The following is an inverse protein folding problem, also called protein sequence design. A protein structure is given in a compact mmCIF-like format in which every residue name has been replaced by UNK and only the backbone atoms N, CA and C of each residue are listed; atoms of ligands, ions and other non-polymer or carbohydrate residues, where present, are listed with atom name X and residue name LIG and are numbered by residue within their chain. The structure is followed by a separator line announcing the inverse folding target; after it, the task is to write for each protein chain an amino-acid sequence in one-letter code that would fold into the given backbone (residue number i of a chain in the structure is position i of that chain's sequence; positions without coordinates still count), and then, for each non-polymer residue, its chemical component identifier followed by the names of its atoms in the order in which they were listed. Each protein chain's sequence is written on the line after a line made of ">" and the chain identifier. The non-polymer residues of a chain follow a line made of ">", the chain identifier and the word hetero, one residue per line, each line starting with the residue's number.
data_IF_359982821017
#
_entry.id   IF_359982821017
#
_cell.length_a   1.000
_cell.length_b   1.000
_cell.length_c   1.000
_cell.angle_alpha   90.00
_cell.angle_beta   90.00
_cell.angle_gamma   90.00
#
_symmetry.space_group_name_H-M   'P 1'
#
loop_
_entity.id
_entity.type
_entity.pdbx_description
1 polymer ?
#
# COMPACT_ATOMS: atom_id res chain seq x y z
N UNK A 1 8.71 -3.60 -16.70
CA UNK A 1 8.69 -1.92 -17.76
C UNK A 1 10.27 -2.73 -18.37
N UNK A 2 10.81 -2.24 -19.65
CA UNK A 2 12.09 -2.23 -19.59
C UNK A 2 12.73 -1.26 -19.37
N UNK A 3 13.49 -1.84 -18.72
CA UNK A 3 15.32 -1.26 -17.76
C UNK A 3 14.24 -0.03 -16.91
N UNK A 4 13.27 -0.17 -16.41
CA UNK A 4 12.19 1.06 -15.23
C UNK A 4 11.74 1.85 -16.13
N UNK A 5 11.34 2.18 -17.49
CA UNK A 5 10.68 3.13 -18.40
C UNK A 5 9.07 2.66 -18.14
N UNK A 6 8.50 3.61 -17.87
CA UNK A 6 7.13 3.85 -17.66
C UNK A 6 6.60 3.46 -18.40
N UNK A 7 5.45 2.71 -19.10
CA UNK A 7 4.43 2.33 -20.03
C UNK A 7 5.15 1.56 -20.95
N UNK A 8 6.64 1.04 -21.12
CA UNK A 8 7.26 -0.19 -21.90
C UNK A 8 6.83 -1.15 -21.55
N UNK A 9 7.00 -2.28 -22.75
CA UNK A 9 6.99 -3.62 -22.31
C UNK A 9 8.64 -4.34 -22.00
N UNK A 10 9.03 -4.98 -21.61
CA UNK A 10 10.23 -5.76 -21.74
C UNK A 10 9.85 -7.21 -22.89
N UNK A 11 10.09 -6.83 -23.81
CA UNK A 11 9.61 -7.97 -25.06
C UNK A 11 10.61 -8.81 -25.37
N UNK A 12 11.53 -8.86 -24.52
CA UNK A 12 12.38 -10.29 -24.28
C UNK A 12 11.71 -11.20 -23.18
N UNK A 13 11.73 -10.55 -21.90
CA UNK A 13 10.72 -11.47 -21.04
C UNK A 13 9.54 -11.51 -20.65
N UNK A 14 8.65 -11.24 -21.61
CA UNK A 14 7.53 -10.84 -22.22
C UNK A 14 6.83 -10.52 -23.35
N UNK A 15 7.43 -11.61 -24.23
CA UNK A 15 7.53 -11.62 -25.75
C UNK A 15 5.30 -11.36 -26.38
N UNK A 16 4.24 -11.78 -25.16
CA UNK A 16 3.49 -11.92 -25.68
C UNK A 16 2.69 -11.64 -24.36
N UNK A 17 2.53 -10.11 -23.77
CA UNK A 17 2.21 -9.59 -22.64
C UNK A 17 0.64 -9.69 -22.69
N UNK A 18 0.06 -9.38 -23.94
CA UNK A 18 -1.43 -9.87 -24.10
C UNK A 18 -1.70 -10.70 -23.78
N UNK A 19 -1.20 -12.12 -24.39
CA UNK A 19 -1.63 -13.70 -24.19
C UNK A 19 -1.55 -13.80 -22.72
N UNK A 20 -0.13 -13.33 -21.58
CA UNK A 20 0.18 -13.88 -20.72
C UNK A 20 -1.48 -12.61 -19.77
N UNK A 21 -1.86 -11.80 -19.77
CA UNK A 21 -2.68 -11.41 -19.17
C UNK A 21 -4.04 -11.75 -19.28
N UNK A 22 -4.40 -12.54 -20.63
CA UNK A 22 -5.42 -13.20 -20.60
C UNK A 22 -5.93 -14.56 -19.96
N UNK A 23 -4.69 -15.25 -20.12
CA UNK A 23 -4.46 -16.55 -19.47
C UNK A 23 -4.34 -16.55 -17.91
N UNK A 24 -3.56 -15.06 -17.70
CA UNK A 24 -4.26 -14.94 -15.94
C UNK A 24 -5.49 -14.66 -15.77
N UNK A 25 -5.87 -13.86 -16.44
CA UNK A 25 -7.32 -13.74 -16.33
C UNK A 25 -8.60 -14.80 -16.63
N UNK A 26 -8.24 -15.66 -17.34
CA UNK A 26 -9.23 -16.77 -17.49
C UNK A 26 -9.11 -17.76 -15.83
N UNK A 27 -7.77 -17.42 -15.58
CA UNK A 27 -7.66 -18.13 -13.70
C UNK A 27 -8.10 -17.12 -12.77
N UNK A 28 -8.52 -16.14 -13.26
CA UNK A 28 -9.26 -15.25 -12.42
C UNK A 28 -7.98 -13.96 -11.27
N UNK A 29 -7.04 -14.48 -11.99
CA UNK A 29 -5.93 -13.88 -11.55
C UNK A 29 -5.82 -12.50 -12.17
N UNK A 30 -5.64 -11.45 -11.75
CA UNK A 30 -4.86 -9.99 -12.77
C UNK A 30 -3.62 -9.71 -12.62
N UNK A 31 -2.92 -8.81 -13.24
CA UNK A 31 -2.07 -8.17 -13.54
C UNK A 31 -2.07 -7.12 -13.20
N UNK A 32 -1.10 -6.16 -11.58
CA UNK A 32 -0.91 -5.32 -11.43
C UNK A 32 0.26 -4.24 -10.96
N UNK A 33 0.59 -3.58 -12.81
CA UNK A 33 2.23 -3.32 -12.80
C UNK A 33 2.16 -2.07 -12.17
N UNK A 34 3.39 -1.96 -11.71
CA UNK A 34 3.72 -0.02 -10.46
C UNK A 34 4.18 1.04 -11.75
N UNK A 35 4.14 1.89 -11.30
CA UNK A 35 3.85 3.38 -12.39
C UNK A 35 4.27 3.83 -11.56
N UNK A 36 5.79 4.49 -11.33
CA UNK A 36 6.79 5.66 -11.13
C UNK A 36 6.16 6.69 -11.69
N UNK A 37 7.14 7.74 -10.94
CA UNK A 37 6.71 9.40 -11.23
C UNK A 37 7.97 9.57 -11.97
N UNK A 38 8.83 8.88 -12.25
CA UNK A 38 10.29 9.42 -13.05
C UNK A 38 10.42 9.00 -14.17
N UNK A 39 10.46 10.10 -15.01
CA UNK A 39 10.60 9.20 -16.64
C UNK A 39 11.79 9.48 -16.77
N UNK A 40 12.62 8.37 -17.16
CA UNK A 40 14.35 8.14 -17.82
C UNK A 40 14.13 9.02 -19.06
N UNK A 41 15.53 9.44 -18.40
CA UNK A 41 16.23 10.20 -19.35
C UNK A 41 17.20 9.67 -20.78
N UNK A 42 16.23 9.54 -21.76
CA UNK A 42 17.18 8.45 -22.81
C UNK A 42 16.15 8.65 -23.98
N UNK A 43 17.13 9.29 -25.45
CA UNK A 43 16.83 9.27 -26.68
C UNK A 43 16.08 7.92 -26.84
N UNK A 44 15.35 8.26 -28.36
CA UNK A 44 14.17 6.96 -28.43
C UNK A 44 12.98 6.65 -27.78
N UNK A 45 12.62 6.88 -26.33
CA UNK A 45 11.72 6.87 -25.59
C UNK A 45 10.79 7.68 -25.38
N UNK A 46 9.47 7.58 -26.34
CA UNK A 46 8.66 8.38 -26.09
C UNK A 46 8.12 9.05 -25.28
N UNK A 47 7.63 8.78 -23.97
CA UNK A 47 6.96 9.26 -22.78
C UNK A 47 7.88 10.68 -22.41
N UNK A 48 9.73 10.56 -22.40
CA UNK A 48 10.68 11.36 -22.65
C UNK A 48 10.51 12.21 -23.36
N UNK A 49 10.19 12.06 -24.86
CA UNK A 49 10.46 13.09 -25.55
C UNK A 49 9.07 14.30 -25.96
N UNK A 50 8.40 13.34 -25.90
CA UNK A 50 6.54 13.78 -25.83
C UNK A 50 6.81 14.93 -24.81
N UNK A 51 7.40 14.78 -23.31
CA UNK A 51 7.42 15.47 -21.99
C UNK A 51 8.23 16.47 -22.19
N UNK A 52 9.10 16.55 -22.81
CA UNK A 52 10.31 17.32 -23.54
C UNK A 52 9.59 18.48 -24.60
N UNK A 53 9.00 17.92 -25.32
CA UNK A 53 8.64 18.57 -26.44
C UNK A 53 7.49 19.38 -26.34
N UNK A 54 6.42 18.71 -25.42
CA UNK A 54 5.64 19.88 -24.92
C UNK A 54 5.57 20.73 -23.45
N UNK A 55 6.88 20.62 -22.73
CA UNK A 55 7.44 20.83 -21.61
C UNK A 55 6.61 20.69 -20.20
N UNK A 56 6.41 19.47 -19.87
CA UNK A 56 5.20 18.63 -19.06
C UNK A 56 5.94 18.58 -18.25
N UNK A 57 7.27 18.54 -18.22
CA UNK A 57 8.29 18.50 -16.91
C UNK A 57 8.21 19.42 -16.16
N UNK A 58 8.61 19.07 -14.19
CA UNK A 58 8.96 19.92 -13.67
C UNK A 58 10.63 20.59 -14.16
N UNK A 59 10.71 22.03 -13.62
CA UNK A 59 11.64 22.95 -14.15
C UNK A 59 12.74 23.01 -12.98
N UNK A 60 14.01 23.50 -13.08
CA UNK A 60 14.81 24.34 -12.39
C UNK A 60 14.75 25.14 -12.12
N UNK A 61 15.46 26.26 -11.31
CA UNK A 61 15.66 27.67 -11.49
C UNK A 61 16.06 28.66 -12.40
N UNK A 62 16.46 27.97 -13.02
CA UNK A 62 16.96 28.73 -14.47
C UNK A 62 16.22 28.40 -15.51
N UNK A 63 14.90 27.50 -15.66
CA UNK A 63 13.92 27.26 -16.15
C UNK A 63 13.62 25.77 -17.36
N UNK A 64 14.88 25.61 -17.13
CA UNK A 64 15.63 24.12 -17.54
C UNK A 64 14.52 23.16 -16.81
N UNK A 65 14.23 21.93 -17.55
CA UNK A 65 14.17 20.81 -16.71
C UNK A 65 14.69 20.29 -15.61
N UNK A 66 14.35 19.70 -14.88
CA UNK A 66 14.56 19.58 -13.55
C UNK A 66 15.72 18.14 -13.37
N UNK A 67 16.79 17.68 -13.26
CA UNK A 67 17.02 16.42 -13.49
C UNK A 67 17.14 16.13 -12.14
N UNK A 68 16.26 14.73 -11.53
CA UNK A 68 16.95 14.08 -10.48
C UNK A 68 17.23 12.51 -10.92
N UNK A 69 17.42 11.25 -9.92
CA UNK A 69 17.70 10.49 -10.16
C UNK A 69 16.92 9.30 -9.43
N UNK A 70 16.35 8.07 -9.92
CA UNK A 70 15.34 7.23 -9.07
C UNK A 70 16.01 5.73 -9.75
N UNK A 71 15.28 4.46 -9.68
CA UNK A 71 15.45 3.46 -10.38
C UNK A 71 16.28 3.51 -11.71
N UNK A 72 15.49 4.27 -12.79
CA UNK A 72 16.24 4.28 -14.07
C UNK A 72 17.62 4.99 -14.19
N UNK A 73 17.56 5.97 -13.27
CA UNK A 73 19.41 6.57 -13.24
C UNK A 73 18.46 7.92 -13.16
N UNK A 74 19.20 8.83 -14.47
CA UNK A 74 18.71 10.15 -14.76
C UNK A 74 17.16 10.23 -14.91
N UNK A 75 16.45 11.16 -14.31
CA UNK A 75 14.93 11.02 -14.74
C UNK A 75 14.74 12.86 -14.84
N UNK A 76 13.14 13.08 -15.56
CA UNK A 76 12.23 14.05 -15.48
C UNK A 76 11.25 13.59 -14.93
N UNK A 77 10.92 14.67 -13.98
CA UNK A 77 9.75 14.45 -13.31
C UNK A 77 8.68 15.26 -13.75
N UNK A 78 7.06 14.32 -14.14
CA UNK A 78 6.13 15.24 -14.92
C UNK A 78 5.58 16.36 -14.15
N UNK A 79 5.61 17.07 -14.34
CA UNK A 79 4.32 18.46 -13.49
C UNK A 79 3.23 18.29 -13.65
N UNK A 80 2.87 17.35 -12.74
CA UNK A 80 1.48 16.83 -12.35
C UNK A 80 0.44 17.81 -12.10
N UNK A 81 0.97 19.17 -11.14
CA UNK A 81 -0.21 20.37 -10.84
C UNK A 81 -0.51 21.20 -12.23
N UNK A 82 0.26 21.00 -13.31
CA UNK A 82 0.01 21.45 -14.85
C UNK A 82 -1.19 20.18 -15.44
N UNK A 83 -2.53 20.90 -15.87
CA UNK A 83 -3.78 20.09 -16.07
C UNK A 83 -3.26 19.49 -17.10
N UNK A 84 -2.18 19.89 -18.51
CA UNK A 84 -1.65 19.32 -19.56
C UNK A 84 -1.17 18.07 -19.54
N UNK A 85 0.05 18.04 -18.32
CA UNK A 85 1.09 16.92 -18.21
C UNK A 85 -0.09 15.87 -17.73
N UNK A 86 -0.83 16.12 -16.96
CA UNK A 86 -1.72 15.39 -16.06
C UNK A 86 -2.27 14.62 -17.34
N UNK A 87 -3.06 15.07 -17.98
CA UNK A 87 -3.87 14.54 -19.38
C UNK A 87 -2.79 13.27 -20.23
N UNK A 88 -2.23 14.35 -20.84
CA UNK A 88 -1.01 13.42 -20.88
C UNK A 88 -0.67 12.40 -20.18
N UNK A 89 0.33 12.56 -19.04
CA UNK A 89 0.62 11.39 -18.31
C UNK A 89 -0.39 9.86 -18.52
N UNK A 90 -1.66 10.23 -17.79
CA UNK A 90 -2.84 9.55 -17.86
C UNK A 90 -2.91 8.90 -18.93
N UNK A 91 -3.22 9.67 -19.89
CA UNK A 91 -3.41 8.74 -21.47
C UNK A 91 -2.70 8.07 -21.91
N UNK A 92 -1.01 7.76 -21.30
CA UNK A 92 -0.11 6.51 -21.25
C UNK A 92 -0.62 5.54 -20.81
N UNK A 93 -1.48 4.98 -19.77
CA UNK A 93 -2.13 3.84 -19.33
C UNK A 93 -2.45 3.05 -20.40
N UNK A 94 -3.09 3.72 -21.33
CA UNK A 94 -3.29 3.39 -23.02
C UNK A 94 -2.81 1.93 -22.97
N UNK A 95 -1.55 2.23 -22.94
CA UNK A 95 -0.81 1.50 -23.58
C UNK A 95 -0.90 -0.23 -22.74
N UNK A 96 -0.93 -0.25 -21.64
CA UNK A 96 -1.14 -1.53 -20.82
C UNK A 96 -2.42 -1.89 -21.03
N UNK A 97 -3.56 -0.69 -20.81
CA UNK A 97 -4.83 -1.37 -20.77
C UNK A 97 -4.87 -2.41 -21.65
N UNK A 98 -4.21 -1.50 -22.97
CA UNK A 98 -4.88 -2.21 -24.18
C UNK A 98 -4.17 -3.87 -24.65
N UNK A 99 -3.04 -3.91 -23.44
CA UNK A 99 -2.34 -5.45 -23.05
C UNK A 99 -3.51 -6.25 -22.11
N UNK A 100 -4.52 -5.82 -21.72
CA UNK A 100 -5.09 -6.68 -20.67
C UNK A 100 -4.86 -6.30 -19.81
N UNK A 101 -4.58 -5.12 -19.07
CA UNK A 101 -4.16 -4.64 -17.68
C UNK A 101 -5.33 -4.03 -16.99
N UNK A 102 -5.85 -3.85 -16.13
CA UNK A 102 -7.10 -3.37 -15.00
C UNK A 102 -6.99 -3.46 -13.95
N UNK A 103 -5.48 -3.50 -13.42
CA UNK A 103 -5.32 -2.58 -12.26
C UNK A 103 -3.60 -1.97 -12.31
N UNK A 104 -3.93 -0.90 -11.31
CA UNK A 104 -2.61 0.02 -11.64
C UNK A 104 -1.85 0.07 -9.58
N UNK A 105 -0.64 0.26 -9.21
CA UNK A 105 -0.04 1.48 -8.38
C UNK A 105 0.63 1.92 -8.64
N UNK A 106 0.87 3.24 -7.88
CA UNK A 106 1.49 4.01 -8.23
C UNK A 106 2.46 4.24 -6.85
N UNK A 107 4.09 4.31 -7.75
CA UNK A 107 4.91 4.67 -6.61
C UNK A 107 5.73 5.74 -6.33
N UNK A 108 6.73 5.83 -6.29
CA UNK A 108 7.94 6.55 -6.22
C UNK A 108 7.71 8.23 -6.20
N UNK A 109 6.58 8.27 -5.67
CA UNK A 109 5.67 9.66 -6.20
C UNK A 109 5.15 11.01 -5.59
N UNK A 110 6.21 11.08 -4.31
CA UNK A 110 6.50 12.00 -3.37
C UNK A 110 6.93 13.44 -4.25
N UNK A 111 7.95 13.93 -5.29
CA UNK A 111 8.53 12.15 -5.93
C UNK A 111 9.62 12.29 -5.34
N UNK A 112 9.86 10.41 -4.91
CA UNK A 112 11.05 9.58 -4.11
C UNK A 112 12.33 10.33 -5.23
N UNK A 113 13.66 11.02 -4.72
CA UNK A 113 14.84 11.23 -5.41
C UNK A 113 15.86 10.55 -4.89
N UNK A 114 16.50 9.67 -5.35
CA UNK A 114 18.18 9.01 -4.94
C UNK A 114 19.15 9.75 -4.24
N UNK A 115 19.26 10.77 -5.56
CA UNK A 115 20.06 12.06 -5.35
C UNK A 115 19.40 13.28 -6.77
N UNK A 116 19.83 14.02 -6.46
CA UNK A 116 20.48 15.02 -7.45
C UNK A 116 22.00 15.30 -7.88
N UNK A 117 22.71 15.62 -9.19
CA UNK A 117 23.54 15.56 -9.45
C UNK A 117 24.55 16.13 -8.87
N UNK A 118 24.28 17.76 -8.25
CA UNK A 118 25.17 18.22 -7.73
C UNK A 118 24.95 18.16 -6.12
N UNK A 119 23.97 17.68 -5.46
CA UNK A 119 24.34 16.77 -4.41
C UNK A 119 25.36 15.72 -4.35
N UNK A 120 25.15 14.79 -5.50
CA UNK A 120 25.82 13.88 -5.29
C UNK A 120 27.73 14.28 -5.81
N UNK A 121 27.84 15.19 -6.60
CA UNK A 121 29.14 16.07 -6.73
C UNK A 121 29.72 16.18 -5.61
N UNK A 122 28.65 17.29 -4.62
CA UNK A 122 29.36 17.54 -3.09
C UNK A 122 29.53 16.50 -2.30
N UNK A 123 28.84 15.47 -2.06
CA UNK A 123 29.18 14.40 -1.50
C UNK A 123 30.12 13.37 -1.29
N UNK A 124 30.38 13.21 -2.83
CA UNK A 124 31.76 12.53 -3.76
C UNK A 124 33.09 13.52 -3.03
N UNK A 125 32.87 14.83 -3.30
CA UNK A 125 34.28 15.84 -2.84
C UNK A 125 34.25 15.47 -1.45
N UNK A 126 33.47 15.62 -0.83
CA UNK A 126 33.11 15.45 0.23
C UNK A 126 33.78 14.26 1.44
N UNK A 127 33.37 13.02 0.64
CA UNK A 127 33.90 11.76 0.96
C UNK A 127 35.71 11.92 0.35
N UNK A 128 35.79 12.68 -0.31
CA UNK A 128 37.48 12.22 -0.90
C UNK A 128 38.34 12.86 -0.05
N UNK A 129 37.74 14.35 0.77
CA UNK A 129 38.35 14.63 1.45
C UNK A 129 38.17 13.78 3.01
N UNK A 130 37.61 13.41 3.28
CA UNK A 130 37.54 12.30 4.34
C UNK A 130 38.16 11.28 4.63
N UNK A 131 38.58 10.36 3.37
CA UNK A 131 38.75 9.71 3.07
C UNK A 131 40.55 9.60 2.60
N UNK A 132 40.93 10.46 2.31
CA UNK A 132 42.29 11.36 2.53
C UNK A 132 43.42 11.26 3.57
N UNK A 133 42.43 10.67 4.82
CA UNK A 133 43.39 10.94 6.10
C UNK A 133 43.46 8.85 6.44
N UNK A 134 43.60 9.11 7.30
CA UNK A 134 43.37 7.61 8.18
C UNK A 134 42.25 7.66 9.08
N UNK A 135 41.37 6.94 8.41
CA UNK A 135 39.79 6.54 8.40
C UNK A 135 39.99 5.77 9.89
N UNK A 136 39.20 6.50 11.24
CA UNK A 136 38.80 6.01 12.36
C UNK A 136 36.96 5.19 11.94
N UNK A 137 36.95 4.93 13.36
CA UNK A 137 35.29 5.27 13.37
C UNK A 137 34.28 6.13 13.51
N UNK A 138 34.88 7.38 13.41
CA UNK A 138 34.30 8.96 13.55
C UNK A 138 33.98 8.73 12.12
N UNK A 139 35.05 8.92 11.34
CA UNK A 139 34.88 8.49 10.00
C UNK A 139 34.12 8.20 8.92
N UNK A 140 34.47 6.59 9.69
CA UNK A 140 33.30 5.84 9.47
C UNK A 140 31.75 5.91 8.93
N UNK A 141 31.84 6.51 10.80
CA UNK A 141 30.36 6.54 10.81
C UNK A 141 29.23 7.88 9.67
N UNK A 142 31.02 8.94 9.85
CA UNK A 142 30.84 10.23 8.62
C UNK A 142 30.35 10.00 7.36
N UNK A 143 31.19 9.09 6.47
CA UNK A 143 31.25 7.93 5.41
C UNK A 143 29.78 7.62 5.18
N UNK A 144 29.23 6.74 5.97
CA UNK A 144 27.46 5.95 5.74
C UNK A 144 26.53 7.33 6.25
N UNK A 145 26.99 8.46 7.21
CA UNK A 145 25.75 9.50 7.19
C UNK A 145 25.72 10.25 5.53
N UNK A 146 26.54 10.48 5.10
CA UNK A 146 27.33 11.46 3.85
C UNK A 146 26.06 10.40 2.75
N UNK A 147 26.31 9.55 2.65
CA UNK A 147 26.08 8.53 1.58
C UNK A 147 24.37 8.05 1.84
N UNK A 148 23.74 8.05 3.26
CA UNK A 148 22.51 7.73 3.21
C UNK A 148 21.90 9.18 3.62
N UNK A 149 22.34 10.36 3.74
CA UNK A 149 22.22 11.72 3.00
C UNK A 149 21.87 11.90 1.85
N UNK A 150 21.79 11.45 0.70
CA UNK A 150 21.47 11.42 -0.40
C UNK A 150 20.50 11.00 -1.28
N UNK A 151 19.95 10.19 -0.43
CA UNK A 151 18.67 9.25 -0.29
C UNK A 151 17.27 10.58 -0.15
N UNK A 152 16.18 10.77 -0.36
CA UNK A 152 15.04 11.48 -0.28
C UNK A 152 15.65 12.70 0.99
N UNK A 153 16.35 13.30 0.13
CA UNK A 153 16.88 14.66 0.94
C UNK A 153 15.66 15.84 0.71
N UNK A 154 15.40 16.78 1.60
CA UNK A 154 14.26 17.37 1.61
C UNK A 154 14.91 18.78 1.39
N UNK A 155 16.20 18.74 1.49
CA UNK A 155 16.32 20.20 0.43
C UNK A 155 16.94 20.12 -0.79
N UNK A 156 16.79 18.64 -1.46
CA UNK A 156 16.31 18.59 -2.91
C UNK A 156 14.75 19.07 -3.02
N UNK A 157 13.76 19.16 -2.78
CA UNK A 157 12.23 19.99 -3.12
C UNK A 157 12.40 21.32 -3.44
N UNK A 158 13.57 21.70 -2.43
CA UNK A 158 13.63 23.40 -2.91
C UNK A 158 14.33 23.59 -4.42
N UNK A 159 14.42 22.53 -5.29
CA UNK A 159 15.61 22.80 -6.60
C UNK A 159 14.46 22.99 -7.60
N UNK A 160 13.25 22.37 -7.68
CA UNK A 160 12.62 22.59 -8.83
C UNK A 160 10.85 22.81 -8.51
N UNK A 161 10.51 23.34 -9.69
CA UNK A 161 9.47 24.10 -9.57
C UNK A 161 8.08 23.43 -10.08
N UNK A 162 6.81 23.87 -10.39
CA UNK A 162 5.54 23.59 -10.85
C UNK A 162 5.13 24.58 -11.25
N UNK A 163 5.18 24.33 -12.71
CA UNK A 163 3.92 25.78 -13.69
C UNK A 163 2.20 25.70 -12.96
N UNK A 164 2.07 26.89 -11.96
CA UNK A 164 0.77 26.91 -11.58
C UNK A 164 0.19 27.80 -12.28
N UNK A 165 -0.73 27.52 -13.35
CA UNK A 165 -1.68 28.59 -13.65
C UNK A 165 -1.02 29.65 -14.25
N UNK A 166 0.49 29.55 -14.85
CA UNK A 166 1.39 30.32 -15.40
C UNK A 166 2.62 30.92 -14.22
N UNK A 167 2.44 30.48 -12.74
CA UNK A 167 3.35 30.97 -12.04
C UNK A 167 4.29 29.89 -11.49
N UNK A 168 5.47 30.13 -11.23
CA UNK A 168 6.06 28.94 -11.15
C UNK A 168 6.37 29.01 -9.64
N UNK A 169 6.03 27.88 -9.01
CA UNK A 169 5.62 27.49 -7.31
C UNK A 169 6.89 26.53 -7.21
N UNK A 170 7.68 26.15 -6.30
CA UNK A 170 8.40 25.56 -5.61
C UNK A 170 7.75 24.19 -5.19
N UNK A 171 8.70 23.31 -5.42
CA UNK A 171 7.90 21.76 -5.15
C UNK A 171 7.58 21.82 -3.70
N UNK A 172 8.69 22.33 -2.64
CA UNK A 172 8.38 22.22 -1.31
C UNK A 172 7.41 23.11 -0.60
N UNK A 173 6.77 23.72 -1.39
CA UNK A 173 5.54 24.80 -0.97
C UNK A 173 4.26 23.73 -1.38
N UNK A 174 4.12 22.84 -2.12
CA UNK A 174 3.22 22.34 -3.27
C UNK A 174 3.27 20.44 -2.66
N UNK A 175 4.59 19.97 -2.01
CA UNK A 175 4.63 18.41 -2.11
C UNK A 175 3.95 17.33 -1.99
N UNK A 176 2.93 17.81 -1.01
CA UNK A 176 1.79 17.04 -0.39
C UNK A 176 0.73 16.65 -1.76
N UNK A 177 0.78 17.51 -2.68
CA UNK A 177 -0.47 17.63 -3.67
C UNK A 177 0.37 16.50 -5.24
N UNK A 178 1.88 16.78 -5.06
CA UNK A 178 2.49 15.81 -5.94
C UNK A 178 1.84 14.42 -6.82
N UNK A 179 1.56 13.35 -5.51
CA UNK A 179 1.40 12.10 -5.47
C UNK A 179 -0.25 12.07 -5.87
N UNK A 180 -0.47 13.20 -4.96
CA UNK A 180 -2.44 12.92 -5.22
C UNK A 180 -2.34 13.58 -6.68
N UNK A 181 -1.90 14.37 -7.50
CA UNK A 181 -2.08 14.60 -8.26
C UNK A 181 -2.00 13.92 -9.43
N UNK A 182 -0.54 12.93 -9.79
CA UNK A 182 -0.18 11.48 -10.02
C UNK A 182 -1.38 10.38 -9.91
N UNK A 183 -1.92 10.39 -9.29
CA UNK A 183 -3.01 9.46 -8.74
C UNK A 183 -4.26 9.92 -9.95
N UNK A 184 -4.64 11.35 -9.27
CA UNK A 184 -5.60 12.21 -10.34
C UNK A 184 -5.62 11.70 -11.66
N UNK A 185 -4.19 11.89 -12.29
CA UNK A 185 -3.77 11.72 -13.87
C UNK A 185 -4.26 10.73 -13.98
N UNK A 186 -3.97 9.31 -13.66
CA UNK A 186 -4.43 7.65 -13.47
C UNK A 186 -5.97 7.51 -13.96
N UNK A 187 -6.30 8.12 -12.54
CA UNK A 187 -7.71 7.77 -12.36
C UNK A 187 -9.18 8.91 -13.43
N UNK A 188 -8.69 9.81 -13.46
CA UNK A 188 -9.48 10.39 -14.93
C UNK A 188 -9.28 9.90 -15.80
N UNK A 189 -7.98 9.56 -16.41
CA UNK A 189 -7.79 8.80 -17.80
C UNK A 189 -8.32 7.46 -17.44
N UNK A 190 -8.13 6.60 -17.01
CA UNK A 190 -8.64 5.35 -16.50
C UNK A 190 -10.47 5.01 -17.19
N UNK A 191 -10.73 6.36 -16.21
CA UNK A 191 -12.36 6.54 -16.50
C UNK A 191 -12.50 6.84 -18.06
N UNK A 192 -11.89 7.42 -19.00
CA UNK A 192 -12.12 7.45 -20.21
C UNK A 192 -11.33 6.71 -21.23
N UNK A 193 -10.46 5.53 -20.71
CA UNK A 193 -9.92 4.48 -21.70
C UNK A 193 -10.86 3.60 -20.99
N UNK A 194 -11.51 3.19 -20.44
CA UNK A 194 -12.14 2.08 -19.98
C UNK A 194 -13.37 2.33 -18.61
N UNK A 195 -14.39 3.17 -19.02
CA UNK A 195 -15.61 4.29 -18.95
C UNK A 195 -16.61 2.62 -18.03
N UNK A 196 -16.61 1.35 -18.64
CA UNK A 196 -17.13 -0.09 -17.97
C UNK A 196 -16.65 -0.79 -16.72
N UNK A 197 -15.52 0.02 -16.62
CA UNK A 197 -14.61 -0.98 -15.42
C UNK A 197 -14.45 0.07 -14.55
N UNK A 198 -14.50 -0.61 -13.13
CA UNK A 198 -13.32 -0.31 -12.02
C UNK A 198 -12.19 -1.11 -11.90
N UNK A 199 -11.04 0.11 -12.15
CA UNK A 199 -9.90 0.02 -12.27
C UNK A 199 -9.50 -0.20 -10.47
N UNK A 200 -8.96 -1.27 -10.28
CA UNK A 200 -7.92 -1.10 -9.03
C UNK A 200 -7.08 -0.39 -9.11
N UNK A 201 -6.56 0.60 -8.15
CA UNK A 201 -5.42 1.76 -8.11
C UNK A 201 -5.31 2.24 -6.91
N UNK A 202 -4.08 2.41 -6.46
CA UNK A 202 -3.49 3.04 -5.30
C UNK A 202 -2.08 3.35 -5.23
N UNK A 203 -1.80 4.33 -4.43
CA UNK A 203 -0.46 4.77 -4.06
C UNK A 203 0.19 4.85 -3.04
N UNK A 204 1.42 5.07 -3.10
CA UNK A 204 2.32 5.02 -2.06
C UNK A 204 2.16 7.14 -1.48
N UNK A 205 2.48 7.83 -2.07
CA UNK A 205 2.04 9.31 -1.72
C UNK A 205 0.79 9.47 -2.07
N UNK A 206 -0.07 10.39 -1.09
CA UNK A 206 -1.15 10.78 -1.07
C UNK A 206 -1.30 12.20 -0.29
N UNK A 207 -2.44 12.86 -0.28
CA UNK A 207 -3.25 13.87 0.56
C UNK A 207 -4.32 14.06 0.87
N UNK A 208 -5.28 14.76 1.40
CA UNK A 208 -6.41 14.87 1.91
C UNK A 208 -7.27 15.47 0.43
N UNK A 209 -8.26 14.26 0.24
CA UNK A 209 -8.77 14.31 -0.95
C UNK A 209 -8.33 13.31 -2.20
N UNK A 210 -7.24 12.42 -1.91
CA UNK A 210 -6.97 12.04 -2.64
C UNK A 210 -7.30 10.01 -2.85
N UNK A 211 -8.34 10.19 -1.88
CA UNK A 211 -9.16 9.20 -1.59
C UNK A 211 -10.27 8.96 -2.53
N UNK A 212 -10.32 10.08 -3.30
CA UNK A 212 -11.22 10.46 -4.11
C UNK A 212 -10.77 9.71 -5.72
N UNK A 213 -9.50 9.16 -5.61
CA UNK A 213 -8.94 8.95 -6.93
C UNK A 213 -8.00 7.41 -6.54
N UNK A 214 -7.77 7.20 -5.59
CA UNK A 214 -7.27 5.79 -5.44
C UNK A 214 -7.48 5.52 -3.87
N UNK A 215 -7.01 4.26 -3.52
CA UNK A 215 -6.35 4.17 -2.36
C UNK A 215 -5.06 4.43 -2.02
N UNK A 216 -4.70 3.66 -1.07
CA UNK A 216 -3.08 3.80 -0.58
C UNK A 216 -2.64 2.75 0.15
N UNK A 217 -0.91 2.38 0.48
CA UNK A 217 -0.91 1.45 1.77
C UNK A 217 -0.56 2.28 2.74
N UNK A 218 0.53 1.68 3.43
CA UNK A 218 0.89 2.43 4.42
C UNK A 218 2.40 2.02 4.35
N UNK A 219 2.75 2.21 3.70
CA UNK A 219 4.15 2.67 2.72
C UNK A 219 5.10 1.13 3.15
N UNK A 220 6.45 1.51 3.24
CA UNK A 220 7.60 0.41 3.73
C UNK A 220 8.04 0.07 4.91
N UNK A 221 6.75 -0.77 5.54
CA UNK A 221 6.81 -1.03 6.81
C UNK A 221 8.44 -2.13 7.30
N UNK A 222 8.33 -2.50 8.31
CA UNK A 222 9.57 -3.98 8.63
C UNK A 222 8.80 -5.09 8.98
N UNK A 223 9.71 -6.05 9.18
CA UNK A 223 9.09 -6.96 9.12
C UNK A 223 9.72 -7.24 11.24
N UNK A 224 8.35 -6.37 11.64
CA UNK A 224 8.62 -6.12 13.08
C UNK A 224 7.66 -6.40 13.41
N UNK A 225 7.36 -7.10 15.00
CA UNK A 225 5.81 -7.32 15.75
C UNK A 225 5.39 -6.08 15.78
N UNK A 226 6.07 -5.09 16.25
CA UNK A 226 5.40 -3.29 16.62
C UNK A 226 5.06 -3.20 15.33
N UNK A 227 5.32 -3.21 14.15
CA UNK A 227 4.64 -2.72 13.43
C UNK A 227 3.41 -3.54 12.75
N UNK A 228 2.94 -4.34 12.77
CA UNK A 228 1.64 -5.19 13.11
C UNK A 228 0.64 -4.46 13.99
N UNK A 229 1.05 -3.84 15.18
CA UNK A 229 0.16 -2.73 15.80
C UNK A 229 0.67 -1.42 15.44
N UNK A 230 1.25 -1.04 14.53
CA UNK A 230 1.51 0.48 14.03
C UNK A 230 0.41 0.03 13.09
N UNK A 231 0.59 -0.89 12.23
CA UNK A 231 -0.39 -1.03 10.73
C UNK A 231 -1.74 -0.53 11.51
N UNK A 232 -2.10 -1.83 12.69
CA UNK A 232 -3.58 -1.33 13.27
C UNK A 232 -4.05 -0.52 13.46
N UNK A 233 -3.12 0.80 14.19
CA UNK A 233 -3.40 1.74 15.12
C UNK A 233 -3.40 3.16 13.44
N UNK A 234 -3.02 2.78 12.52
CA UNK A 234 -3.03 3.48 11.27
C UNK A 234 -4.62 3.56 10.60
N UNK A 235 -5.28 2.33 10.47
CA UNK A 235 -6.50 2.56 10.28
C UNK A 235 -7.56 3.61 10.21
N UNK A 236 -7.76 3.64 11.86
CA UNK A 236 -8.60 4.52 11.93
C UNK A 236 -8.35 6.13 11.66
N UNK A 237 -7.35 5.94 11.76
CA UNK A 237 -6.55 7.19 11.24
C UNK A 237 -7.05 7.79 9.77
N UNK A 238 -6.54 7.19 8.69
CA UNK A 238 -6.69 6.92 7.32
C UNK A 238 -8.10 6.92 7.07
N UNK A 239 -8.95 6.10 7.93
CA UNK A 239 -10.48 6.21 7.42
C UNK A 239 -11.09 7.08 8.05
N UNK A 240 -10.64 7.97 8.66
CA UNK A 240 -10.86 9.43 8.84
C UNK A 240 -10.64 10.34 7.98
N UNK A 241 -9.52 10.34 7.30
CA UNK A 241 -9.01 10.79 6.28
C UNK A 241 -9.51 10.32 4.63
N UNK A 242 -10.68 9.44 5.04
CA UNK A 242 -11.12 9.30 3.74
C UNK A 242 -10.75 7.57 3.14
N UNK A 243 -9.58 7.70 3.51
CA UNK A 243 -9.08 6.71 3.25
C UNK A 243 -9.59 4.54 3.20
N UNK A 244 -10.23 4.47 2.71
CA UNK A 244 -11.00 3.22 3.20
C UNK A 244 -10.50 1.71 2.77
N UNK A 245 -9.89 1.90 1.39
CA UNK A 245 -9.18 0.97 0.73
C UNK A 245 -7.22 1.04 1.01
N UNK A 246 -7.09 0.60 1.72
CA UNK A 246 -6.05 0.86 2.71
C UNK A 246 -5.21 -0.25 3.08
N UNK A 247 -3.96 -0.74 3.63
CA UNK A 247 -3.25 -1.71 4.13
C UNK A 247 -1.73 -2.11 3.95
N UNK A 248 -1.47 -2.55 5.12
CA UNK A 248 0.56 -2.56 5.07
C UNK A 248 0.84 -4.04 3.87
N UNK A 249 1.68 -3.89 3.74
CA UNK A 249 2.92 -5.04 3.22
C UNK A 249 2.80 -6.11 3.99
N UNK A 250 2.11 -7.45 4.27
CA UNK A 250 1.98 -8.09 5.23
C UNK A 250 2.93 -8.95 5.01
N UNK A 251 3.39 -9.15 6.09
CA UNK A 251 4.79 -9.74 6.57
C UNK A 251 5.97 -8.63 6.86
N UNK A 252 5.50 -7.68 6.49
CA UNK A 252 6.59 -6.37 6.26
C UNK A 252 7.24 -6.56 4.78
N UNK A 253 7.59 -5.27 4.31
CA UNK A 253 8.48 -4.64 3.26
C UNK A 253 9.67 -5.23 3.40
N UNK A 254 10.75 -4.36 4.60
CA UNK A 254 11.72 -4.20 4.31
C UNK A 254 12.57 -5.65 6.09
N UNK A 255 13.78 -5.98 5.86
CA UNK A 255 13.77 -6.88 6.73
C UNK A 255 13.98 -8.54 6.30
N UNK A 256 13.97 -9.52 7.16
CA UNK A 256 13.97 -10.51 6.96
C UNK A 256 12.66 -11.12 7.80
N UNK A 257 11.47 -11.66 7.63
CA UNK A 257 10.33 -11.93 8.06
C UNK A 257 10.60 -13.20 8.47
N UNK A 258 9.76 -14.14 9.97
CA UNK A 258 9.39 -15.47 10.16
C UNK A 258 8.36 -15.66 9.79
N UNK A 259 8.13 -17.05 10.07
CA UNK A 259 6.94 -17.82 9.38
C UNK A 259 5.59 -17.47 10.85
N UNK A 260 6.40 -17.19 12.25
CA UNK A 260 5.37 -16.90 13.28
C UNK A 260 4.86 -15.48 13.03
N UNK A 261 5.80 -14.25 12.77
CA UNK A 261 5.50 -13.02 12.40
C UNK A 261 4.23 -13.24 11.03
N UNK A 262 4.66 -13.67 9.88
CA UNK A 262 3.59 -13.83 8.79
C UNK A 262 2.54 -13.86 8.97
N UNK A 263 2.84 -15.20 9.70
CA UNK A 263 0.63 -16.05 10.37
C UNK A 263 0.29 -15.18 10.99
N UNK A 264 0.81 -14.80 11.75
CA UNK A 264 0.54 -13.55 12.72
C UNK A 264 -0.12 -12.14 12.28
N UNK A 265 1.01 -11.85 11.17
CA UNK A 265 0.38 -10.28 10.50
C UNK A 265 -0.83 -11.13 9.02
N UNK A 266 -0.95 -12.12 8.99
CA UNK A 266 -1.71 -12.45 8.40
C UNK A 266 -3.09 -12.65 9.03
N UNK A 267 -3.27 -12.84 10.32
CA UNK A 267 -4.49 -13.24 11.08
C UNK A 267 -4.87 -11.44 11.13
N UNK A 268 -4.35 -10.87 11.10
CA UNK A 268 -4.54 -9.03 11.37
C UNK A 268 -5.11 -9.03 9.69
N UNK A 269 -4.26 -8.63 8.78
CA UNK A 269 -4.20 -7.88 7.56
C UNK A 269 -5.32 -8.82 6.53
N UNK A 270 -5.49 -9.83 7.29
CA UNK A 270 -6.77 -10.66 6.25
C UNK A 270 -8.32 -9.70 5.89
N UNK A 271 -8.10 -9.22 7.15
CA UNK A 271 -9.39 -7.58 7.32
C UNK A 271 -9.55 -7.17 6.58
N UNK A 272 -8.16 -6.61 6.26
CA UNK A 272 -7.76 -4.92 5.43
C UNK A 272 -8.42 -5.13 4.06
N UNK A 273 -9.17 -3.92 3.47
CA UNK A 273 -9.12 -3.86 1.83
C UNK A 273 -8.03 -4.42 1.30
N UNK A 274 -6.62 -3.54 0.98
CA UNK A 274 -5.65 -3.73 0.67
C UNK A 274 -4.86 -4.92 1.54
N UNK A 275 -5.12 -6.29 0.92
CA UNK A 275 -4.19 -7.11 1.10
C UNK A 275 -3.21 -7.52 0.66
N UNK A 276 -1.90 -7.62 0.71
CA UNK A 276 -0.94 -7.57 -0.28
C UNK A 276 0.73 -8.13 0.55
N UNK A 277 0.69 -9.10 0.09
CA UNK A 277 2.11 -9.82 0.38
C UNK A 277 3.21 -9.13 -0.38
N UNK A 278 4.43 -7.79 -0.23
CA UNK A 278 5.29 -7.27 -0.81
C UNK A 278 6.79 -6.97 -0.08
N UNK A 279 7.76 -7.77 -0.62
CA UNK A 279 8.89 -7.50 -0.14
C UNK A 279 10.34 -6.74 -0.69
N UNK A 280 11.05 -5.82 0.09
CA UNK A 280 12.11 -5.69 -0.50
C UNK A 280 12.74 -6.33 -1.15
N UNK A 281 13.63 -6.25 -2.17
CA UNK A 281 15.16 -6.79 -2.89
C UNK A 281 15.87 -6.75 -1.74
N UNK A 282 16.69 -8.29 -1.78
CA UNK A 282 18.01 -8.41 -1.12
C UNK A 282 17.21 -9.45 0.36
N UNK A 283 15.78 -9.06 0.74
CA UNK A 283 15.17 -9.54 1.79
C UNK A 283 15.10 -11.18 1.58
N UNK A 284 14.78 -11.78 3.05
CA UNK A 284 14.12 -13.58 2.37
C UNK A 284 13.12 -13.52 1.32
N UNK A 285 13.33 -14.12 0.75
CA UNK A 285 11.68 -14.88 -0.31
C UNK A 285 10.78 -14.65 1.30
N UNK A 286 9.53 -14.57 1.01
CA UNK A 286 8.55 -14.76 2.20
C UNK A 286 6.82 -14.83 1.10
N UNK A 287 6.92 -15.38 -0.41
CA UNK A 287 5.82 -16.04 -0.42
C UNK A 287 5.07 -17.14 0.10
N UNK A 288 4.16 -17.06 0.62
CA UNK A 288 3.81 -18.46 1.75
C UNK A 288 3.91 -19.46 1.22
N UNK A 289 4.20 -20.08 0.28
CA UNK A 289 4.81 -21.37 -0.16
C UNK A 289 6.26 -21.49 0.12
N UNK A 290 6.85 -20.46 0.89
CA UNK A 290 8.57 -20.57 0.96
C UNK A 290 8.52 -21.05 2.54
N UNK A 291 7.68 -21.02 3.22
CA UNK A 291 7.55 -21.38 4.77
C UNK A 291 6.69 -22.75 4.72
N UNK A 292 7.23 -23.49 6.13
CA UNK A 292 6.84 -24.94 6.44
C UNK A 292 5.55 -25.20 6.69
N UNK A 293 4.82 -24.53 7.50
CA UNK A 293 3.40 -24.38 7.51
C UNK A 293 2.38 -23.53 6.70
N UNK A 294 2.76 -24.44 5.02
CA UNK A 294 1.81 -23.59 4.35
C UNK A 294 0.10 -23.88 4.13
N UNK A 295 0.09 -24.96 4.98
CA UNK A 295 -1.50 -25.40 5.74
C UNK A 295 -1.83 -24.10 6.06
N UNK A 296 -1.48 -23.80 6.91
CA UNK A 296 -2.09 -22.24 7.82
C UNK A 296 -2.33 -21.59 7.44
N UNK A 297 -0.99 -20.91 6.49
CA UNK A 297 -0.85 -19.94 5.37
C UNK A 297 -2.21 -19.81 4.63
N UNK A 298 -2.36 -21.20 3.91
CA UNK A 298 -3.45 -21.37 3.03
C UNK A 298 -4.90 -21.33 3.82
N UNK A 299 -5.17 -21.83 4.21
CA UNK A 299 -6.11 -21.71 5.87
C UNK A 299 -6.65 -19.85 6.28
N UNK A 300 -5.65 -19.01 6.57
CA UNK A 300 -6.05 -17.94 6.63
C UNK A 300 -6.29 -17.40 5.02
N UNK A 301 -6.02 -17.74 4.21
CA UNK A 301 -5.95 -17.07 2.58
C UNK A 301 -7.63 -17.72 2.36
N UNK A 302 -8.22 -18.45 3.47
CA UNK A 302 -9.53 -18.86 2.64
C UNK A 302 -10.93 -18.59 3.67
N UNK A 303 -9.86 -17.94 5.25
CA UNK A 303 -10.69 -17.72 5.74
C UNK A 303 -11.04 -16.21 5.23
N UNK A 304 -9.76 -15.54 4.62
CA UNK A 304 -10.27 -14.20 4.18
C UNK A 304 -10.90 -13.90 3.15
N UNK A 305 -11.49 -15.06 2.23
CA UNK A 305 -12.03 -15.52 0.79
C UNK A 305 -13.69 -15.34 1.68
N UNK A 306 -13.87 -16.34 2.73
CA UNK A 306 -15.15 -16.95 3.29
C UNK A 306 -15.71 -15.45 4.14
N UNK A 307 -14.74 -14.36 4.30
CA UNK A 307 -14.95 -13.07 5.12
C UNK A 307 -15.23 -12.14 4.18
N UNK A 308 -15.36 -12.04 2.32
CA UNK A 308 -15.54 -11.12 1.68
C UNK A 308 -16.93 -10.38 1.64
N UNK A 309 -18.05 -11.29 1.65
CA UNK A 309 -19.22 -10.67 1.56
C UNK A 309 -19.36 -9.78 3.01
N UNK A 310 -18.93 -9.97 3.79
CA UNK A 310 -18.97 -8.66 4.96
C UNK A 310 -17.68 -7.59 4.97
N UNK A 311 -16.81 -7.89 4.27
CA UNK A 311 -15.78 -6.91 4.30
C UNK A 311 -15.92 -6.08 3.15
N UNK A 312 -16.95 -7.10 1.82
CA UNK A 312 -17.11 -5.48 0.95
C UNK A 312 -18.68 -4.56 1.39
N UNK A 313 -19.10 -5.79 2.00
CA UNK A 313 -20.39 -4.82 2.51
C UNK A 313 -20.25 -3.54 3.38
N UNK A 314 -19.33 -4.00 4.51
CA UNK A 314 -18.63 -3.08 5.03
C UNK A 314 -18.08 -1.72 4.93
N UNK A 315 -16.92 -2.17 3.54
CA UNK A 315 -16.38 -0.64 2.82
C UNK A 315 -17.42 -0.60 1.91
N UNK A 316 -18.51 -0.85 0.97
CA UNK A 316 -19.58 0.03 0.92
C UNK A 316 -20.23 0.77 1.40
N UNK A 317 -20.60 0.13 2.57
CA UNK A 317 -21.30 1.46 3.20
C UNK A 317 -20.96 2.53 3.83
N UNK A 318 -19.60 1.95 4.04
CA UNK A 318 -18.36 3.52 4.48
C UNK A 318 -18.10 4.06 3.38
N UNK A 319 -18.52 3.53 2.17
CA UNK A 319 -18.10 4.42 1.00
C UNK A 319 -19.04 5.26 0.56
N UNK A 320 -20.29 4.72 1.27
CA UNK A 320 -21.54 5.65 0.38
C UNK A 320 -22.26 6.21 1.50
N UNK A 321 -22.38 6.27 2.90
CA UNK A 321 -22.50 7.21 3.86
C UNK A 321 -21.34 8.08 4.61
N UNK A 322 -20.55 8.24 4.00
CA UNK A 322 -18.82 8.85 4.71
C UNK A 322 -18.89 8.16 6.07
N UNK A 323 -18.84 7.02 6.45
CA UNK A 323 -18.64 6.47 7.51
C UNK A 323 -17.05 5.35 7.47
N UNK A 324 -16.39 5.44 8.63
CA UNK A 324 -15.46 4.37 9.15
C UNK A 324 -15.79 2.67 8.88
N UNK A 325 -14.82 2.42 8.06
CA UNK A 325 -15.18 0.58 7.83
C UNK A 325 -13.68 0.29 9.53
N UNK A 326 -13.26 0.82 9.98
CA UNK A 326 -12.29 0.96 11.26
C UNK A 326 -12.36 1.60 12.09
N UNK A 327 -12.78 1.29 13.21
CA UNK A 327 -13.23 2.65 14.40
C UNK A 327 -12.31 1.85 15.97
N UNK A 328 -11.50 2.81 16.46
CA UNK A 328 -11.56 2.34 18.02
C UNK A 328 -12.46 2.22 18.14
N UNK A 329 -12.18 1.14 19.83
CA UNK A 329 -13.66 0.88 20.51
C UNK A 329 -14.67 2.36 20.80
N UNK A 330 -13.71 3.39 21.31
CA UNK A 330 -14.26 4.51 22.21
C UNK A 330 -15.40 5.16 21.25
N UNK A 331 -15.46 5.23 20.30
CA UNK A 331 -16.33 5.77 18.51
C UNK A 331 -17.55 4.94 19.33
N UNK A 332 -17.77 3.84 19.19
CA UNK A 332 -19.17 2.94 19.81
C UNK A 332 -19.35 2.93 21.12
N UNK A 333 -18.49 3.45 22.19
CA UNK A 333 -18.51 3.16 23.61
C UNK A 333 -18.08 4.04 24.21
N UNK A 334 -18.56 5.39 23.83
CA UNK A 334 -17.98 6.51 24.22
C UNK A 334 -17.83 6.89 25.87
N UNK A 335 -18.67 6.21 26.25
CA UNK A 335 -18.81 6.59 28.15
C UNK A 335 -18.20 5.22 29.02
N UNK A 336 -17.86 4.52 28.45
CA UNK A 336 -16.49 3.79 28.60
C UNK A 336 -15.26 3.85 28.99
N UNK A 337 -15.05 4.14 30.21
CA UNK A 337 -13.41 4.73 30.20
C UNK A 337 -12.68 3.46 29.47
N UNK A 338 -12.60 2.67 29.85
CA UNK A 338 -11.58 1.39 29.62
C UNK A 338 -11.69 1.35 28.21
N UNK A 339 -12.46 1.39 27.20
CA UNK A 339 -12.30 1.38 26.02
C UNK A 339 -11.55 2.84 24.87
N UNK A 340 -11.94 4.19 26.10
CA UNK A 340 -10.98 5.00 25.65
C UNK A 340 -9.85 4.80 25.51
N UNK A 341 -8.95 3.30 26.61
CA UNK A 341 -7.66 3.29 26.74
C UNK A 341 -7.30 2.48 25.67
N UNK A 342 -8.04 1.48 25.28
CA UNK A 342 -8.00 0.39 24.37
C UNK A 342 -7.41 0.55 22.59
N UNK A 343 -6.17 0.75 22.81
CA UNK A 343 -5.31 1.14 21.28
C UNK A 343 -4.75 0.19 20.37
N UNK A 344 -5.11 -1.63 20.81
CA UNK A 344 -4.31 -2.54 20.29
C UNK A 344 -5.68 -3.57 19.64
N UNK A 345 -7.19 -2.75 20.11
CA UNK A 345 -8.20 -3.39 19.38
C UNK A 345 -9.26 -2.59 18.45
N UNK A 346 -9.81 -3.39 17.30
CA UNK A 346 -10.80 -2.32 16.31
C UNK A 346 -12.03 -2.67 16.18
N UNK A 347 -13.12 -2.15 16.16
CA UNK A 347 -14.34 -2.37 15.77
C UNK A 347 -14.29 -2.49 14.04
N UNK A 348 -14.64 -3.30 13.28
CA UNK A 348 -14.60 -3.39 12.36
C UNK A 348 -15.87 -3.48 11.13
N UNK A 349 -16.64 -2.11 11.15
CA UNK A 349 -18.19 -1.90 11.02
C UNK A 349 -18.57 -1.86 12.08
N UNK A 350 -20.60 -2.09 12.51
CA UNK A 350 -20.65 -2.05 13.15
C UNK A 350 -21.00 -3.17 14.12
N UNK A 351 -20.51 -4.71 13.49
CA UNK A 351 -20.66 -5.70 13.78
C UNK A 351 -19.85 -6.78 14.70
N UNK A 352 -18.27 -6.52 13.77
CA UNK A 352 -16.78 -7.17 14.55
C UNK A 352 -16.00 -6.25 14.71
N UNK A 353 -15.49 -7.22 16.29
CA UNK A 353 -14.32 -7.06 17.13
C UNK A 353 -13.21 -7.47 16.53
N UNK A 354 -12.08 -7.33 15.90
CA UNK A 354 -10.61 -7.70 16.23
C UNK A 354 -9.09 -7.33 17.29
N UNK A 355 -8.37 -8.03 17.67
CA UNK A 355 -7.88 -7.83 18.71
C UNK A 355 -6.75 -9.11 18.24
N UNK A 356 -5.77 -8.52 17.36
CA UNK A 356 -4.74 -9.18 16.95
C UNK A 356 -3.53 -9.72 17.99
N UNK A 357 -2.76 -10.75 17.65
CA UNK A 357 -1.61 -10.71 18.29
C UNK A 357 -0.53 -9.92 17.50
N UNK A 358 0.51 -9.09 17.98
CA UNK A 358 1.31 -8.51 18.02
C UNK A 358 2.84 -8.55 18.32
N UNK A 359 2.82 -9.62 19.72
CA UNK A 359 4.10 -9.85 20.00
C UNK A 359 4.70 -11.63 19.73
N UNK A 360 5.86 -11.22 19.76
CA UNK A 360 6.80 -12.83 19.37
C UNK A 360 6.51 -13.71 20.78
N UNK A 361 5.97 -14.91 19.95
CA UNK A 361 5.94 -15.94 21.37
C UNK A 361 4.84 -16.27 21.99
N UNK A 362 4.23 -14.80 21.53
CA UNK A 362 2.47 -14.84 22.41
C UNK A 362 1.23 -16.50 22.33
N UNK A 363 1.08 -17.07 23.38
CA UNK A 363 0.08 -18.20 23.21
C UNK A 363 -1.37 -17.55 23.12
N UNK A 364 -1.48 -16.09 23.22
CA UNK A 364 -2.92 -15.42 23.27
C UNK A 364 -2.45 -14.24 24.13
N UNK A 365 -3.40 -13.30 23.92
CA UNK A 365 -3.39 -12.20 25.05
C UNK A 365 -4.71 -11.35 25.76
N UNK A 366 -4.46 -10.68 26.38
CA UNK A 366 -5.70 -9.66 27.26
C UNK A 366 -6.63 -8.95 26.26
N UNK A 367 -7.70 -9.52 26.16
CA UNK A 367 -8.67 -8.39 25.32
C UNK A 367 -9.57 -7.63 26.20
N UNK A 368 -10.14 -6.52 25.90
CA UNK A 368 -11.16 -5.66 26.81
C UNK A 368 -12.63 -6.03 25.72
N UNK A 369 -13.33 -6.71 26.22
CA UNK A 369 -14.92 -5.91 25.54
C UNK A 369 -15.79 -5.14 26.38
N UNK A 370 -16.11 -4.21 25.57
CA UNK A 370 -17.12 -3.17 26.21
C UNK A 370 -18.75 -3.20 26.28
N UNK A 371 -19.00 -4.68 26.06
CA UNK A 371 -20.12 -5.48 25.64
C UNK A 371 -19.96 -6.99 25.70
N UNK A 372 -21.03 -7.84 26.53
CA UNK A 372 -21.06 -8.90 26.04
C UNK A 372 -20.98 -9.21 24.51
N UNK A 373 -20.28 -10.20 24.93
CA UNK A 373 -19.15 -10.26 22.53
C UNK A 373 -19.49 -12.19 22.16
N UNK A 374 -19.60 -12.24 21.15
CA UNK A 374 -19.61 -14.14 20.78
C UNK A 374 -17.80 -13.69 20.57
N UNK A 375 -16.99 -14.38 21.09
CA UNK A 375 -15.92 -14.80 20.61
C UNK A 375 -15.93 -15.90 19.20
N UNK A 376 -15.37 -15.74 18.36
CA UNK A 376 -15.43 -16.81 17.77
C UNK A 376 -14.04 -17.66 17.12
N UNK A 377 -13.70 -18.52 16.90
CA UNK A 377 -12.28 -19.22 16.55
C UNK A 377 -12.97 -19.69 15.40
N UNK A 378 -12.26 -19.03 14.42
CA UNK A 378 -12.26 -19.88 13.02
C UNK A 378 -11.34 -20.72 12.00
N UNK A 379 -10.98 -21.68 11.79
CA UNK A 379 -10.53 -23.07 10.90
C UNK A 379 -10.95 -22.92 9.59
N UNK A 380 -12.39 -22.46 9.18
CA UNK A 380 -12.47 -22.05 7.64
C UNK A 380 -13.92 -22.12 8.28
N UNK A 381 -14.46 -21.60 6.82
CA UNK A 381 -16.09 -21.03 6.54
C UNK A 381 -17.35 -22.47 7.40
N UNK A 382 -16.63 -23.27 7.31
CA UNK A 382 -17.41 -24.90 8.17
C UNK A 382 -16.81 -25.41 9.59
N UNK A 383 -15.93 -24.81 9.72
CA UNK A 383 -14.96 -25.63 10.72
C UNK A 383 -14.74 -24.24 11.93
N UNK A 384 -16.04 -23.57 12.93
CA UNK A 384 -15.42 -22.70 13.46
C UNK A 384 -16.23 -23.23 15.17
N UNK A 385 -15.77 -22.70 16.51
CA UNK A 385 -16.50 -23.04 17.01
C UNK A 385 -16.57 -21.10 18.06
N UNK A 386 -17.52 -21.31 18.84
CA UNK A 386 -18.52 -20.17 19.12
C UNK A 386 -18.19 -19.66 21.36
N UNK A 387 -17.82 -19.08 21.52
CA UNK A 387 -18.52 -18.75 23.25
C UNK A 387 -18.59 -17.21 23.28
N UNK A 388 -19.95 -16.81 24.26
CA UNK A 388 -20.36 -16.00 25.00
C UNK A 388 -19.10 -15.44 26.13
N UNK A 389 -18.93 -14.09 26.04
CA UNK A 389 -18.34 -13.83 26.74
C UNK A 389 -18.92 -12.48 27.40
N UNK A 390 -18.62 -12.30 28.80
CA UNK A 390 -19.41 -11.21 29.14
C UNK A 390 -18.69 -9.69 29.28
N UNK A 391 -18.89 -9.08 29.23
CA UNK A 391 -17.90 -7.29 29.31
C UNK A 391 -17.28 -7.90 29.92
N UNK A 392 -16.03 -7.12 30.10
CA UNK A 392 -14.72 -6.90 30.66
C UNK A 392 -13.01 -7.16 30.18
N UNK A 393 -12.26 -7.78 30.78
CA UNK A 393 -11.33 -8.48 30.23
C UNK A 393 -11.26 -9.68 30.34
N UNK A 394 -10.73 -10.22 29.40
CA UNK A 394 -10.47 -11.88 29.00
C UNK A 394 -9.09 -12.17 28.54
N UNK A 395 -8.40 -13.37 28.74
CA UNK A 395 -6.99 -13.39 28.17
C UNK A 395 -7.74 -14.54 27.12
N UNK A 396 -7.26 -14.39 26.03
CA UNK A 396 -8.06 -15.46 25.54
C UNK A 396 -6.57 -16.12 24.18
N UNK A 397 -6.30 -16.92 24.30
CA UNK A 397 -5.58 -18.16 23.45
C UNK A 397 -6.16 -17.70 22.06
N UNK A 398 -4.97 -18.18 21.07
CA UNK A 398 -4.75 -18.28 19.79
C UNK A 398 -3.98 -18.99 19.46
N UNK A 399 -4.05 -19.95 18.47
CA UNK A 399 -3.30 -20.38 17.70
C UNK A 399 -2.51 -19.95 16.36
N UNK A 400 -1.79 -20.80 15.69
CA UNK A 400 -1.15 -20.22 14.44
C UNK A 400 -2.10 -20.39 12.95
N UNK A 401 -2.93 -22.04 13.49
CA UNK A 401 -3.68 -22.20 12.71
C UNK A 401 -5.85 -21.74 12.85
N UNK A 402 -5.30 -20.86 13.61
CA UNK A 402 -7.00 -20.42 13.92
C UNK A 402 -7.08 -18.71 13.23
N UNK A 403 -7.96 -18.13 12.75
CA UNK A 403 -8.36 -17.33 13.16
C UNK A 403 -9.26 -16.85 14.21
N UNK A 404 -9.47 -15.76 15.67
CA UNK A 404 -9.85 -14.93 16.41
C UNK A 404 -10.44 -13.92 16.25
N UNK A 405 -12.04 -13.78 16.27
CA UNK A 405 -12.41 -12.20 15.98
C UNK A 405 -13.68 -12.57 17.14
N UNK A 406 -14.25 -11.26 17.25
CA UNK A 406 -15.41 -10.91 18.25
C UNK A 406 -16.72 -10.10 17.39
N UNK A 407 -17.57 -11.21 17.63
CA UNK A 407 -19.11 -10.78 16.92
C UNK A 407 -19.76 -9.97 18.48
N UNK A 408 -20.02 -8.76 18.13
CA UNK A 408 -20.80 -8.25 19.07
C UNK A 408 -22.20 -8.90 19.18
N UNK A 409 -22.92 -8.34 20.44
CA UNK A 409 -24.17 -8.94 21.20
C UNK A 409 -25.66 -8.60 19.54
N UNK A 410 -26.37 -9.41 19.36
CA UNK A 410 -27.49 -9.22 18.77
C UNK A 410 -27.20 -9.30 17.24
N UNK A 411 -25.39 -8.93 16.90
CA UNK A 411 -25.05 -8.93 15.44
C UNK A 411 -24.95 -10.30 14.95
N UNK A 412 -24.64 -10.20 13.38
CA UNK A 412 -24.18 -11.57 12.47
C UNK A 412 -23.42 -11.11 11.69
N UNK A 413 -22.50 -11.74 10.78
CA UNK A 413 -21.76 -11.11 9.93
C UNK A 413 -22.25 -12.50 8.75
N UNK A 414 -22.39 -11.87 7.42
CA UNK A 414 -22.27 -12.72 6.09
C UNK A 414 -21.21 -13.21 6.03
N UNK A 415 -20.73 -14.97 5.76
CA UNK A 415 -20.11 -15.34 4.91
C UNK A 415 -19.84 -16.07 4.12
N UNK A 416 -19.20 -16.71 3.17
CA UNK A 416 -19.69 -17.88 1.72
C UNK A 416 -18.65 -18.45 2.22
N UNK A 417 -18.63 -20.24 1.88
CA UNK A 417 -17.41 -20.89 0.90
C UNK A 417 -16.56 -20.48 0.26
N UNK A 418 -15.33 -20.55 0.50
CA UNK A 418 -14.21 -20.15 -0.10
C UNK A 418 -13.85 -21.13 -1.32
N UNK A 419 -13.90 -19.99 -2.57
CA UNK A 419 -13.20 -20.22 -3.53
C UNK A 419 -11.98 -20.05 -3.67
N UNK A 420 -11.36 -20.27 -4.86
CA UNK A 420 -10.28 -20.30 -5.32
C UNK A 420 -10.01 -18.61 -5.97
N UNK A 421 -11.08 -17.98 -6.86
CA UNK A 421 -11.14 -17.13 -6.76
C UNK A 421 -12.46 -15.98 -6.60
N UNK A 422 -12.81 -15.20 -6.45
CA UNK A 422 -13.97 -14.20 -6.39
C UNK A 422 -14.95 -14.16 -7.47
N UNK A 423 -14.46 -14.50 -8.80
CA UNK A 423 -15.20 -15.04 -9.62
C UNK A 423 -16.29 -16.50 -9.80
N UNK A 424 -15.63 -17.66 -8.89
CA UNK A 424 -16.07 -18.83 -8.39
C UNK A 424 -16.77 -18.95 -7.31
N UNK A 425 -16.66 -17.34 -6.14
CA UNK A 425 -17.53 -17.66 -4.75
C UNK A 425 -18.79 -18.09 -5.63
N UNK A 426 -19.67 -19.20 -4.63
CA UNK A 426 -21.71 -18.63 -4.39
C UNK A 426 -21.67 -18.17 -3.55
N UNK A 427 -22.00 -16.63 -4.02
CA UNK A 427 -22.84 -15.64 -3.51
C UNK A 427 -24.39 -15.77 -2.89
N UNK A 428 -25.05 -17.12 -3.87
CA UNK A 428 -26.57 -17.17 -3.36
C UNK A 428 -26.40 -18.27 -2.12
N UNK A 429 -25.13 -18.27 -1.66
CA UNK A 429 -25.44 -19.48 -0.76
C UNK A 429 -24.23 -18.69 0.65
N UNK A 430 -24.79 -17.68 0.72
CA UNK A 430 -24.12 -16.79 2.20
C UNK A 430 -24.78 -17.43 3.31
N UNK A 431 -24.20 -17.99 4.13
CA UNK A 431 -24.10 -17.97 5.71
C UNK A 431 -24.28 -16.41 6.36
N UNK A 432 -25.14 -16.72 7.78
CA UNK A 432 -25.37 -15.76 8.71
C UNK A 432 -24.09 -16.25 9.93
#
# INVERSE_FOLDING_TARGET
>A
MERYKDFTVDTERFPNLKGLATDMKEQGIHLVPIIDAGVKIEDGYDVYEEGVQNNYFCKNAEGGDFVGAVWPGRVHFPDFLQPKARDWFGKKYAVLTEQGIDGFWNDMNEPAIFYTEDRLADTCAEIEKLTAGNMGIQEYFAFTGMVAGLNGNIGDYDKFYHNVDGKMVKHSEVHNLYGMNMTRSAFEALQEISPEKRTLFFSRSSYIGAHRYGGIWQGDNKSWWSHILQSMQQLPALNMAGFLFTGSDTGGFGCDTTEDLMIRWLQYSLFTPLFRNHSADGTREQELYQFSNVEATGKMIQIRYSLIPYLYSEFLKAALNDEMMFKPLAFDFPDDAMAEQVEDQLLLGNELMIAPIYKQNAQGRYVYLPEEMMLVRMHSSKDYTTEILPKGHHYVSVGLDELVFFIRNQKAIPFAESAENTARTDYNTIQL
#
